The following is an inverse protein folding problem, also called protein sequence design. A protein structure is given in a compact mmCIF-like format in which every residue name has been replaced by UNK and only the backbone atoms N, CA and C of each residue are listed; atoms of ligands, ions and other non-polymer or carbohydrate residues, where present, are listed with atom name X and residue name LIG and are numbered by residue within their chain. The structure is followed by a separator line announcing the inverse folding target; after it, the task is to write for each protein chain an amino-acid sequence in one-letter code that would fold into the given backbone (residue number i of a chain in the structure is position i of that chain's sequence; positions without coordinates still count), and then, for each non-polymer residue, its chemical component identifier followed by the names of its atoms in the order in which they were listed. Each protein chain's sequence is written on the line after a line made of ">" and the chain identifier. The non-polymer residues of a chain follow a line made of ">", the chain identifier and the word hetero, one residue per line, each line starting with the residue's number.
data_IF_419231903623
#
_entry.id   IF_419231903623
#
_cell.length_a   1.000
_cell.length_b   1.000
_cell.length_c   1.000
_cell.angle_alpha   90.00
_cell.angle_beta   90.00
_cell.angle_gamma   90.00
#
_symmetry.space_group_name_H-M   'P 1'
#
loop_
_entity.id
_entity.type
_entity.pdbx_description
1 polymer ?
#
# COMPACT_ATOMS: atom_id res chain seq x y z
N UNK A 1 12.72 29.03 25.34
CA UNK A 1 13.82 27.00 25.08
C UNK A 1 12.88 26.68 24.74
N UNK A 2 14.02 25.88 23.80
CA UNK A 2 13.57 25.20 22.43
C UNK A 2 13.84 23.65 23.43
N UNK A 3 13.07 22.97 23.19
CA UNK A 3 13.43 21.18 23.47
C UNK A 3 13.70 20.85 22.81
N UNK A 4 14.70 19.87 23.05
CA UNK A 4 15.75 18.86 22.32
C UNK A 4 15.06 17.81 22.17
N UNK A 5 14.36 18.06 20.95
CA UNK A 5 14.58 16.22 20.12
C UNK A 5 14.94 15.69 19.89
N UNK A 6 14.88 14.09 20.03
CA UNK A 6 15.59 12.66 19.62
C UNK A 6 15.83 13.24 18.45
N UNK A 7 16.98 12.30 18.14
CA UNK A 7 17.68 12.35 16.43
C UNK A 7 16.69 11.77 15.62
N UNK A 8 16.34 11.31 15.86
CA UNK A 8 15.44 10.40 14.79
C UNK A 8 14.58 11.60 14.23
N UNK A 9 14.04 12.48 14.81
CA UNK A 9 13.29 13.73 14.16
C UNK A 9 13.63 14.44 13.28
N UNK A 10 15.28 14.28 13.12
CA UNK A 10 15.53 14.82 11.75
C UNK A 10 15.69 14.34 10.77
N UNK A 11 15.11 12.87 10.99
CA UNK A 11 15.01 11.79 9.34
C UNK A 11 13.61 12.17 9.04
N UNK A 12 12.57 12.39 10.02
CA UNK A 12 11.29 12.55 9.57
C UNK A 12 10.79 13.51 8.91
N UNK A 13 10.65 13.97 7.60
CA UNK A 13 9.86 15.33 6.92
C UNK A 13 8.42 14.75 6.73
N UNK A 14 8.21 16.39 6.53
CA UNK A 14 6.32 16.36 6.23
C UNK A 14 6.28 15.81 4.97
N UNK A 15 4.54 14.68 4.81
CA UNK A 15 4.30 14.60 4.12
C UNK A 15 3.78 15.93 3.14
N UNK A 16 4.37 15.24 1.69
CA UNK A 16 3.75 16.38 0.58
C UNK A 16 2.40 16.07 0.01
N UNK A 17 2.05 14.74 0.01
CA UNK A 17 0.80 13.91 0.12
C UNK A 17 -0.21 14.54 0.78
N UNK A 18 0.39 14.88 2.18
CA UNK A 18 -0.81 15.37 3.59
C UNK A 18 -0.99 16.80 3.16
N UNK A 19 0.15 17.89 3.00
CA UNK A 19 -0.52 18.86 2.33
C UNK A 19 -1.37 19.37 0.89
N UNK A 20 -1.11 18.61 -0.02
CA UNK A 20 -2.24 18.27 -1.16
C UNK A 20 -3.30 17.80 -0.75
N UNK A 21 -3.88 16.52 0.25
CA UNK A 21 -4.95 15.93 0.48
C UNK A 21 -5.76 17.38 1.56
N UNK A 22 -5.15 18.07 1.89
CA UNK A 22 -5.59 19.35 2.78
C UNK A 22 -6.54 20.43 1.19
N UNK A 23 -5.77 20.41 0.56
CA UNK A 23 -6.52 20.97 -0.10
C UNK A 23 -7.72 20.82 -1.25
N UNK A 24 -7.40 19.28 -1.28
CA UNK A 24 -8.88 18.21 -1.53
C UNK A 24 -9.85 17.85 -0.87
N UNK A 25 -9.75 18.93 0.58
CA UNK A 25 -11.03 18.64 1.23
C UNK A 25 -11.87 19.70 0.90
N UNK A 26 -11.77 20.47 -0.36
CA UNK A 26 -12.71 21.17 -0.83
C UNK A 26 -13.71 20.83 -2.20
N UNK A 27 -14.49 20.83 -1.44
CA UNK A 27 -15.86 19.94 -2.53
C UNK A 27 -15.88 20.26 -3.88
N UNK A 28 -15.34 21.07 -4.35
CA UNK A 28 -14.92 21.76 -6.14
C UNK A 28 -13.88 20.81 -6.59
N UNK A 29 -13.00 20.08 -5.87
CA UNK A 29 -11.83 19.75 -6.15
C UNK A 29 -11.76 17.91 -6.76
N UNK A 30 -12.04 17.85 -7.90
CA UNK A 30 -11.46 16.44 -8.75
C UNK A 30 -10.18 16.13 -8.08
N UNK A 31 -10.02 15.25 -6.85
CA UNK A 31 -9.20 14.45 -6.25
C UNK A 31 -8.75 13.44 -6.82
N UNK A 32 -7.73 13.21 -7.81
CA UNK A 32 -7.11 11.80 -8.15
C UNK A 32 -5.54 11.42 -7.02
N UNK A 33 -5.72 12.27 -5.97
CA UNK A 33 -4.70 12.18 -4.93
C UNK A 33 -4.53 10.80 -4.00
N UNK A 34 -5.57 11.12 -3.35
CA UNK A 34 -5.41 9.94 -2.11
C UNK A 34 -5.80 8.68 -2.93
N UNK A 35 -5.14 7.55 -2.20
CA UNK A 35 -5.17 6.12 -2.42
C UNK A 35 -6.83 5.93 -1.52
N UNK A 36 -7.79 6.49 -1.42
CA UNK A 36 -9.05 6.53 -0.79
C UNK A 36 -9.81 5.20 -1.67
N UNK A 37 -10.62 4.19 -1.64
CA UNK A 37 -11.63 3.42 -1.61
C UNK A 37 -12.86 4.58 -1.93
N UNK A 38 -14.01 3.68 -2.19
CA UNK A 38 -15.17 4.08 -2.75
C UNK A 38 -16.38 4.24 -1.49
N UNK A 39 -16.50 5.43 -0.87
CA UNK A 39 -16.98 5.38 0.47
C UNK A 39 -18.27 5.32 -0.05
N UNK A 40 -18.94 4.98 -1.36
CA UNK A 40 -20.39 4.47 -1.50
C UNK A 40 -20.64 3.12 -1.48
N UNK A 41 -19.21 2.49 -1.64
CA UNK A 41 -19.15 0.58 -1.07
C UNK A 41 -18.81 0.33 -0.08
N UNK A 42 -19.16 1.26 1.15
CA UNK A 42 -19.00 1.08 2.46
C UNK A 42 -20.27 0.21 2.66
N UNK A 43 -20.38 -1.09 3.59
CA UNK A 43 -21.32 -1.55 4.22
C UNK A 43 -22.05 -1.26 5.14
N UNK A 44 -22.31 -0.48 5.34
CA UNK A 44 -22.79 1.10 6.44
C UNK A 44 -24.14 0.08 7.30
N UNK A 45 -24.90 -0.45 6.58
CA UNK A 45 -26.21 -0.75 7.29
C UNK A 45 -25.99 -1.99 7.64
N UNK A 46 -24.83 -3.59 6.96
CA UNK A 46 -24.42 -4.53 7.92
C UNK A 46 -23.54 -3.97 8.69
N UNK A 47 -22.68 -2.98 8.91
CA UNK A 47 -21.82 -2.55 9.93
C UNK A 47 -22.66 -2.21 11.05
N UNK A 48 -23.68 -1.28 11.33
CA UNK A 48 -24.39 -0.94 11.94
C UNK A 48 -25.08 -2.25 13.07
N UNK A 49 -25.97 -2.83 11.99
CA UNK A 49 -26.17 -4.43 12.97
C UNK A 49 -25.68 -5.01 13.44
N UNK A 50 -24.69 -5.38 12.95
CA UNK A 50 -23.17 -6.12 13.52
C UNK A 50 -22.62 -5.61 14.96
N UNK A 51 -22.39 -4.31 14.90
CA UNK A 51 -22.21 -3.35 16.00
C UNK A 51 -23.50 -3.71 17.46
N UNK A 52 -24.65 -3.55 17.03
CA UNK A 52 -25.58 -3.85 18.08
C UNK A 52 -25.75 -5.44 18.10
N UNK A 53 -25.21 -6.38 17.60
CA UNK A 53 -25.38 -7.50 17.82
C UNK A 53 -23.83 -7.63 18.63
N UNK A 54 -22.61 -7.49 18.32
CA UNK A 54 -21.73 -7.58 19.13
C UNK A 54 -21.71 -6.89 20.29
N UNK A 55 -22.13 -5.67 20.31
CA UNK A 55 -22.19 -5.04 22.25
C UNK A 55 -23.31 -5.39 22.94
N UNK A 56 -24.92 -6.46 22.51
CA UNK A 56 -25.48 -7.04 23.04
C UNK A 56 -24.79 -8.26 23.41
N UNK A 57 -24.09 -8.80 22.56
CA UNK A 57 -24.02 -10.77 23.13
C UNK A 57 -22.83 -10.83 23.64
N UNK A 58 -21.64 -9.84 23.20
CA UNK A 58 -20.44 -9.85 23.79
C UNK A 58 -19.76 -8.17 24.23
N UNK A 59 -20.85 -6.91 24.60
CA UNK A 59 -20.04 -6.35 25.08
C UNK A 59 -19.11 -5.73 25.82
N UNK A 60 -19.44 -6.57 27.24
CA UNK A 60 -18.12 -6.46 28.21
C UNK A 60 -16.95 -6.86 27.78
N UNK A 61 -16.66 -8.19 26.89
CA UNK A 61 -15.73 -8.58 26.23
C UNK A 61 -15.07 -7.43 24.72
N UNK A 62 -15.94 -6.83 24.41
CA UNK A 62 -15.48 -5.66 23.62
C UNK A 62 -15.14 -4.88 23.82
N UNK A 63 -15.33 -4.09 25.07
CA UNK A 63 -15.08 -3.28 25.50
C UNK A 63 -13.76 -3.12 26.40
N UNK A 64 -13.12 -4.23 26.48
CA UNK A 64 -12.42 -4.71 27.36
C UNK A 64 -10.67 -4.91 26.68
N UNK A 65 -9.50 -4.94 27.38
CA UNK A 65 -8.24 -5.25 27.04
C UNK A 65 -8.73 -6.38 26.56
N UNK A 66 -7.36 -6.67 25.64
CA UNK A 66 -7.21 -8.16 24.81
C UNK A 66 -5.82 -8.43 24.73
N UNK A 67 -5.70 -9.64 23.98
CA UNK A 67 -4.13 -9.97 23.54
C UNK A 67 -3.76 -8.83 22.63
N UNK A 68 -2.80 -9.03 22.36
CA UNK A 68 -1.32 -7.69 21.70
C UNK A 68 -1.49 -8.63 20.24
N UNK A 69 -1.74 -9.70 20.06
CA UNK A 69 -1.78 -10.49 18.82
C UNK A 69 -3.13 -10.19 18.36
N UNK A 70 -3.86 -10.10 19.01
CA UNK A 70 -5.55 -9.80 18.65
C UNK A 70 -6.08 -10.75 18.87
N UNK A 71 -7.77 -10.36 18.01
CA UNK A 71 -8.86 -11.14 18.34
C UNK A 71 -8.81 -12.30 17.54
N UNK A 72 -8.48 -14.00 18.41
CA UNK A 72 -8.46 -15.34 17.85
C UNK A 72 -9.43 -15.34 16.92
N UNK A 73 -10.87 -15.34 16.32
CA UNK A 73 -11.42 -15.84 15.24
C UNK A 73 -10.94 -14.96 14.19
N UNK A 74 -10.58 -13.55 14.60
CA UNK A 74 -10.00 -13.17 12.89
C UNK A 74 -8.83 -13.04 12.85
N UNK A 75 -7.60 -13.59 13.51
CA UNK A 75 -6.43 -14.06 12.52
C UNK A 75 -6.75 -15.61 12.58
N UNK A 76 -8.00 -16.53 13.01
CA UNK A 76 -7.86 -17.73 11.99
C UNK A 76 -8.77 -17.49 10.56
N UNK A 77 -9.07 -16.52 10.81
CA UNK A 77 -10.25 -15.97 9.36
C UNK A 77 -9.07 -15.65 8.06
N UNK A 78 -7.98 -14.51 8.69
CA UNK A 78 -7.08 -14.30 8.07
C UNK A 78 -6.28 -15.16 7.85
N UNK A 79 -5.41 -16.17 8.30
CA UNK A 79 -4.74 -17.53 8.29
C UNK A 79 -5.49 -18.31 6.93
N UNK A 80 -6.76 -18.79 7.04
CA UNK A 80 -7.10 -19.64 5.99
C UNK A 80 -7.42 -18.30 5.05
N UNK A 81 -7.69 -17.13 5.09
CA UNK A 81 -8.03 -16.84 3.66
C UNK A 81 -6.62 -16.43 2.88
N UNK A 82 -5.58 -16.15 3.52
CA UNK A 82 -3.85 -16.13 2.91
C UNK A 82 -3.55 -17.70 2.78
N UNK A 83 -3.79 -18.94 3.31
CA UNK A 83 -3.39 -20.01 2.68
C UNK A 83 -4.74 -20.62 1.28
N UNK A 84 -5.90 -20.28 1.39
CA UNK A 84 -6.61 -20.43 0.48
C UNK A 84 -6.27 -19.52 -0.82
N UNK A 85 -6.04 -17.99 -0.39
CA UNK A 85 -5.76 -17.25 -1.38
C UNK A 85 -4.13 -16.73 -1.97
N UNK A 86 -3.12 -17.27 -1.41
CA UNK A 86 -2.19 -16.38 -1.43
C UNK A 86 -0.53 -17.93 -1.66
N UNK A 87 -1.91 -19.39 -1.30
CA UNK A 87 -0.88 -20.32 -1.25
C UNK A 87 0.54 -20.69 0.04
N UNK A 88 0.17 -20.16 1.16
CA UNK A 88 0.43 -19.75 2.33
C UNK A 88 -0.24 -20.99 3.17
N UNK A 89 1.03 -21.29 4.40
CA UNK A 89 0.29 -22.31 5.04
C UNK A 89 0.64 -22.00 6.94
N UNK A 90 -0.32 -20.85 7.04
CA UNK A 90 -0.52 -19.97 8.53
C UNK A 90 -1.12 -20.91 9.15
N UNK A 91 -1.22 -20.43 10.69
CA UNK A 91 -2.30 -20.51 11.50
C UNK A 91 -2.56 -19.27 12.10
N UNK A 92 -3.34 -19.28 13.42
CA UNK A 92 -3.72 -17.71 14.16
C UNK A 92 -2.29 -17.43 14.24
N UNK A 93 -1.41 -18.20 14.90
CA UNK A 93 0.05 -18.11 15.78
C UNK A 93 1.22 -17.18 14.60
N UNK A 94 0.86 -17.43 13.06
CA UNK A 94 1.63 -16.69 12.26
C UNK A 94 0.52 -15.19 12.44
N UNK A 95 -0.15 -14.62 13.13
CA UNK A 95 -0.77 -13.33 12.59
C UNK A 95 -0.47 -12.57 13.95
N UNK A 96 -0.22 -11.49 13.54
CA UNK A 96 -0.97 -10.00 14.24
C UNK A 96 -1.31 -9.16 13.61
N UNK A 97 -2.27 -8.77 14.36
CA UNK A 97 -3.22 -7.74 13.92
C UNK A 97 -2.54 -6.31 14.60
N UNK A 98 -2.67 -5.90 13.27
CA UNK A 98 -2.21 -4.37 13.30
C UNK A 98 -3.05 -3.06 13.10
N UNK A 99 -2.85 -1.67 13.47
CA UNK A 99 -3.77 -0.37 13.33
C UNK A 99 -3.22 0.06 11.36
N UNK A 100 -4.23 -1.11 10.78
CA UNK A 100 -3.48 -1.30 9.45
C UNK A 100 -2.21 -1.79 9.18
N UNK A 101 -1.71 -2.22 7.91
CA UNK A 101 -0.35 -2.25 7.51
C UNK A 101 0.95 -0.88 7.70
N UNK A 102 0.32 -0.26 8.07
CA UNK A 102 1.50 1.08 8.14
C UNK A 102 1.77 0.61 9.10
N UNK A 103 1.16 -0.09 10.76
CA UNK A 103 1.64 0.09 12.13
C UNK A 103 2.61 -1.24 11.72
N UNK A 104 2.32 -2.13 11.15
CA UNK A 104 3.34 -3.97 10.28
C UNK A 104 4.52 -2.88 9.91
N UNK A 105 4.81 -2.07 9.07
CA UNK A 105 5.91 -1.43 8.33
C UNK A 105 6.70 -0.86 9.91
N UNK A 106 5.65 0.03 10.03
CA UNK A 106 6.31 1.12 11.56
C UNK A 106 7.27 -0.07 12.61
N UNK A 107 6.22 -1.24 13.07
CA UNK A 107 6.92 -2.23 13.47
C UNK A 107 8.04 -3.31 12.97
N UNK A 108 7.89 -2.94 11.56
CA UNK A 108 9.22 -3.62 10.66
C UNK A 108 10.31 -2.67 11.18
N UNK A 109 10.10 -1.72 11.24
CA UNK A 109 11.62 -0.79 11.03
C UNK A 109 12.04 -1.05 12.57
N UNK A 110 11.33 -1.25 13.88
CA UNK A 110 11.26 -1.43 15.18
C UNK A 110 12.04 -2.89 15.26
N UNK A 111 11.86 -3.79 14.48
CA UNK A 111 12.66 -5.25 14.84
C UNK A 111 13.70 -5.76 13.56
N UNK A 112 13.99 -4.86 12.62
CA UNK A 112 14.75 -5.11 11.80
C UNK A 112 15.90 -3.82 11.93
N UNK A 113 15.85 -2.74 12.31
CA UNK A 113 16.75 -1.66 11.58
C UNK A 113 17.31 -1.10 12.71
N UNK A 114 18.62 -0.83 12.50
CA UNK A 114 19.25 -0.06 13.35
C UNK A 114 19.29 1.48 12.43
N UNK A 115 20.09 2.48 13.05
CA UNK A 115 20.67 3.47 12.43
C UNK A 115 21.89 3.20 11.14
N UNK A 116 22.15 3.60 10.26
CA UNK A 116 22.73 3.45 9.04
C UNK A 116 22.53 1.61 8.47
N UNK A 117 21.55 0.86 8.55
CA UNK A 117 21.10 0.18 8.11
C UNK A 117 20.63 0.29 6.39
N UNK A 118 20.24 -0.74 5.68
CA UNK A 118 20.41 -0.80 4.40
C UNK A 118 19.09 -1.45 3.87
N UNK A 119 18.02 -0.44 3.95
CA UNK A 119 16.58 -0.93 3.19
C UNK A 119 16.49 -1.10 1.41
N UNK A 120 16.34 -2.15 0.70
CA UNK A 120 16.41 -2.12 -0.39
C UNK A 120 14.83 -2.16 -0.98
N UNK A 121 14.27 -1.35 -1.99
CA UNK A 121 12.78 -0.96 -2.19
C UNK A 121 12.84 -0.90 -3.99
N UNK A 122 11.75 -1.08 -4.50
CA UNK A 122 12.14 -1.05 -5.63
C UNK A 122 11.59 0.72 -6.35
N UNK A 123 11.72 0.74 -7.23
CA UNK A 123 12.19 2.51 -8.03
C UNK A 123 10.92 2.75 -9.19
N UNK A 124 9.88 3.56 -9.03
CA UNK A 124 9.57 4.06 -7.69
C UNK A 124 8.52 2.72 -6.47
N UNK A 125 9.04 3.01 -4.95
CA UNK A 125 8.01 2.65 -4.21
C UNK A 125 7.20 3.06 -3.40
N UNK A 126 6.57 2.64 -2.63
CA UNK A 126 5.61 3.03 -1.26
C UNK A 126 5.98 4.26 -0.25
N UNK A 127 5.44 5.70 -0.67
CA UNK A 127 6.04 6.47 0.20
C UNK A 127 5.77 6.98 1.48
N UNK A 128 4.56 6.16 2.28
CA UNK A 128 4.20 5.98 3.49
C UNK A 128 5.53 4.83 4.26
N UNK A 129 5.70 3.59 3.54
CA UNK A 129 6.73 2.64 3.59
C UNK A 129 8.49 3.45 3.87
N UNK A 130 8.55 4.53 2.50
CA UNK A 130 9.40 5.28 3.01
C UNK A 130 9.99 5.58 4.63
N UNK A 131 8.77 6.81 4.44
CA UNK A 131 8.50 7.33 6.08
C UNK A 131 8.64 6.45 7.31
N UNK A 132 8.32 6.09 6.96
CA UNK A 132 8.05 4.49 8.58
C UNK A 132 9.15 3.96 8.94
N UNK A 133 10.19 3.64 7.38
CA UNK A 133 11.68 3.31 7.62
C UNK A 133 12.73 3.66 8.26
N UNK A 134 12.67 5.45 7.21
CA UNK A 134 13.58 6.17 7.57
C UNK A 134 13.05 6.95 8.51
N UNK A 135 12.44 6.53 9.67
CA UNK A 135 12.05 7.00 11.10
C UNK A 135 13.23 6.52 12.06
N UNK A 136 13.94 4.97 11.61
CA UNK A 136 14.96 4.49 12.07
C UNK A 136 16.47 4.68 11.82
N UNK A 137 16.43 5.71 10.97
CA UNK A 137 17.98 6.20 10.39
C UNK A 137 18.43 5.22 9.37
N UNK A 138 17.46 4.69 8.65
CA UNK A 138 18.10 3.85 7.52
C UNK A 138 18.44 4.68 6.37
N UNK A 139 19.45 4.18 5.09
CA UNK A 139 19.16 4.51 3.86
C UNK A 139 18.31 3.21 2.53
N UNK A 140 18.15 4.30 1.75
CA UNK A 140 17.69 3.09 0.31
C UNK A 140 18.66 2.91 -0.27
N UNK A 141 18.44 2.21 -0.67
CA UNK A 141 19.05 1.57 -2.32
C UNK A 141 17.86 0.91 -2.91
N UNK A 142 17.44 1.69 -4.15
CA UNK A 142 16.49 1.85 -5.03
C UNK A 142 16.82 0.60 -6.29
N UNK A 143 16.29 -0.49 -6.30
CA UNK A 143 16.32 -1.44 -7.70
C UNK A 143 14.98 -0.89 -8.52
N UNK A 144 15.65 -0.81 -9.53
CA UNK A 144 15.07 -0.72 -10.83
C UNK A 144 13.90 -1.64 -10.91
N UNK A 145 12.83 -1.43 -11.87
CA UNK A 145 11.78 -2.00 -11.78
C UNK A 145 11.21 -2.34 -14.01
N UNK A 146 10.88 -3.11 -14.19
CA UNK A 146 10.55 -3.19 -15.49
C UNK A 146 9.11 -3.87 -15.49
N UNK A 147 8.55 -4.55 -16.97
CA UNK A 147 7.26 -5.04 -16.72
C UNK A 147 6.60 -6.04 -16.08
N UNK A 148 8.21 -7.53 -15.46
CA UNK A 148 7.59 -8.42 -14.53
C UNK A 148 8.09 -7.97 -12.92
N UNK A 149 7.95 -6.63 -12.70
CA UNK A 149 8.72 -6.26 -11.76
C UNK A 149 10.48 -6.01 -11.11
N UNK A 150 10.82 -5.86 -10.34
CA UNK A 150 12.60 -5.66 -9.51
C UNK A 150 12.84 -6.64 -10.10
N UNK A 151 13.93 -5.97 -10.82
CA UNK A 151 15.42 -6.54 -11.51
C UNK A 151 15.69 -7.24 -10.61
N UNK A 152 16.06 -8.35 -10.69
CA UNK A 152 16.25 -9.59 -9.98
C UNK A 152 18.24 -9.76 -10.04
N UNK A 153 18.46 -9.69 -11.17
CA UNK A 153 19.95 -9.91 -11.53
C UNK A 153 20.47 -8.52 -10.63
N UNK A 154 19.91 -7.00 -10.68
CA UNK A 154 20.26 -6.42 -9.83
C UNK A 154 20.08 -5.85 -9.05
N UNK A 155 19.35 -6.80 -8.41
CA UNK A 155 19.40 -6.93 -6.54
C UNK A 155 20.50 -7.86 -6.03
N UNK A 156 20.69 -8.92 -6.93
CA UNK A 156 21.30 -10.54 -6.95
C UNK A 156 22.81 -9.52 -6.36
N UNK A 157 22.98 -8.73 -7.41
CA UNK A 157 24.80 -7.81 -7.45
C UNK A 157 24.53 -7.03 -6.36
N UNK A 158 23.88 -5.98 -5.79
CA UNK A 158 23.33 -5.06 -5.09
C UNK A 158 23.67 -6.06 -3.79
N UNK A 159 23.22 -7.20 -3.68
CA UNK A 159 23.21 -7.75 -2.15
C UNK A 159 24.18 -8.78 -1.75
N UNK A 160 25.06 -8.83 -3.12
CA UNK A 160 26.44 -9.44 -3.31
C UNK A 160 27.60 -8.43 -2.71
N UNK A 161 27.35 -6.94 -3.10
CA UNK A 161 28.46 -6.56 -2.88
C UNK A 161 28.30 -5.41 -2.00
N UNK A 162 27.22 -5.36 -1.15
CA UNK A 162 26.91 -4.66 -0.42
C UNK A 162 26.53 -4.68 1.06
N UNK A 163 27.04 -4.13 2.11
CA UNK A 163 27.22 -4.73 3.40
C UNK A 163 25.92 -4.21 4.53
N UNK A 164 25.25 -4.60 4.91
CA UNK A 164 24.61 -4.02 6.24
C UNK A 164 22.94 -3.49 5.71
N UNK A 165 22.70 -4.29 4.49
CA UNK A 165 21.31 -4.69 4.26
C UNK A 165 20.53 -5.66 5.29
N UNK A 166 19.46 -5.04 5.78
CA UNK A 166 19.03 -5.60 7.02
C UNK A 166 17.29 -6.18 6.39
N UNK A 167 16.30 -5.37 5.09
CA UNK A 167 15.41 -5.57 5.00
C UNK A 167 15.26 -4.80 2.77
N UNK A 168 14.76 -6.06 2.53
CA UNK A 168 13.86 -5.79 1.69
C UNK A 168 12.37 -5.59 1.47
N UNK A 169 12.15 -4.70 0.77
CA UNK A 169 11.14 -3.95 0.41
C UNK A 169 10.03 -4.02 -0.81
N UNK A 170 8.83 -5.02 -0.69
CA UNK A 170 8.27 -4.94 -1.89
C UNK A 170 6.84 -4.99 -2.32
N UNK A 171 6.31 -4.73 -3.56
CA UNK A 171 4.53 -4.57 -3.67
C UNK A 171 4.52 -5.59 -4.78
N UNK A 172 4.57 -7.07 -4.57
CA UNK A 172 4.32 -7.49 -6.37
C UNK A 172 2.96 -7.30 -6.95
N UNK A 173 1.78 -6.91 -5.77
CA UNK A 173 0.60 -7.22 -7.07
C UNK A 173 0.27 -5.73 -6.78
N UNK A 174 -0.35 -5.13 -8.06
CA UNK A 174 -0.84 -3.62 -7.72
C UNK A 174 -0.11 -2.70 -7.31
N UNK A 175 1.36 -2.59 -8.06
CA UNK A 175 1.95 -1.94 -6.69
C UNK A 175 1.63 -0.64 -6.52
N UNK A 176 1.73 -0.12 -5.48
CA UNK A 176 1.67 1.30 -5.60
C UNK A 176 2.85 1.92 -5.42
N UNK A 177 3.28 3.01 -6.30
CA UNK A 177 2.52 3.81 -7.40
C UNK A 177 1.94 3.09 -8.34
N UNK A 178 2.85 2.58 -8.94
CA UNK A 178 2.99 2.00 -10.52
C UNK A 178 2.11 1.69 -10.99
N UNK A 179 0.92 0.39 -9.97
CA UNK A 179 -0.44 -1.00 -10.63
C UNK A 179 0.46 -1.81 -10.97
N UNK A 180 1.70 -2.08 -11.53
CA UNK A 180 2.39 -3.16 -11.89
C UNK A 180 2.24 -4.52 -10.82
N UNK A 181 2.33 -5.41 -11.43
CA UNK A 181 2.09 -6.66 -10.50
C UNK A 181 3.54 -7.67 -11.32
N UNK A 182 4.19 -8.21 -10.30
CA UNK A 182 5.32 -9.05 -10.57
C UNK A 182 5.09 -10.63 -11.37
N UNK A 183 5.52 -10.89 -12.25
CA UNK A 183 5.42 -12.07 -12.70
C UNK A 183 5.75 -13.02 -11.56
N UNK A 184 5.19 -14.39 -11.34
CA UNK A 184 5.79 -15.59 -11.12
C UNK A 184 7.43 -16.14 -10.94
N UNK A 185 8.05 -15.66 -11.23
CA UNK A 185 9.32 -16.02 -11.85
C UNK A 185 10.23 -14.98 -10.90
N UNK A 186 9.74 -13.71 -10.71
CA UNK A 186 10.54 -12.72 -9.81
C UNK A 186 10.02 -13.07 -8.54
N UNK A 187 8.77 -13.45 -8.32
CA UNK A 187 8.73 -14.02 -6.74
C UNK A 187 8.86 -14.96 -6.25
N UNK A 188 9.59 -15.91 -7.11
CA UNK A 188 10.42 -16.94 -6.62
C UNK A 188 11.56 -17.00 -6.33
N UNK A 189 12.09 -16.18 -7.22
CA UNK A 189 13.33 -15.77 -6.75
C UNK A 189 13.68 -14.65 -5.77
N UNK A 190 13.00 -13.96 -5.76
CA UNK A 190 13.33 -13.40 -4.34
C UNK A 190 12.55 -13.93 -3.58
N UNK A 191 12.14 -14.87 -3.19
CA UNK A 191 12.47 -15.83 -1.99
C UNK A 191 14.04 -16.45 -2.11
N UNK A 192 14.28 -16.93 -3.17
CA UNK A 192 15.77 -17.52 -3.10
C UNK A 192 16.67 -16.75 -2.81
N UNK A 193 16.44 -15.63 -3.20
CA UNK A 193 18.02 -14.42 -3.14
C UNK A 193 17.73 -13.96 -1.29
N UNK A 194 15.97 -13.95 -0.97
CA UNK A 194 16.20 -14.02 0.26
C UNK A 194 16.51 -14.83 1.34
N UNK A 195 16.82 -16.48 1.38
CA UNK A 195 17.36 -17.36 1.74
C UNK A 195 18.83 -17.50 1.46
N UNK A 196 18.97 -17.26 0.25
CA UNK A 196 20.19 -17.49 -0.44
C UNK A 196 21.51 -16.09 1.01
N UNK A 197 21.12 -15.00 0.91
CA UNK A 197 21.94 -14.17 1.89
C UNK A 197 21.14 -13.68 3.73
N UNK A 198 20.00 -14.30 3.73
CA UNK A 198 19.28 -14.46 4.87
C UNK A 198 19.08 -12.35 5.50
N UNK A 199 18.41 -12.32 4.24
CA UNK A 199 17.81 -10.72 4.33
C UNK A 199 15.70 -10.34 4.38
N UNK A 200 15.58 -10.24 5.32
CA UNK A 200 13.96 -10.37 5.53
C UNK A 200 13.44 -9.66 4.38
N UNK A 201 12.31 -10.22 4.30
CA UNK A 201 11.45 -9.55 2.97
C UNK A 201 10.04 -8.87 3.64
N UNK A 202 10.28 -7.66 3.28
CA UNK A 202 8.29 -7.47 3.81
C UNK A 202 7.39 -7.59 2.49
N UNK A 203 6.86 -8.38 2.26
CA UNK A 203 5.90 -8.52 1.24
C UNK A 203 4.27 -7.57 1.54
N UNK A 204 4.24 -6.51 1.11
CA UNK A 204 2.88 -5.62 1.20
C UNK A 204 2.11 -5.67 0.39
N UNK A 205 0.77 -5.99 0.92
CA UNK A 205 -0.15 -6.86 -0.29
C UNK A 205 -1.22 -6.16 0.18
N UNK A 206 -1.61 -4.69 0.04
CA UNK A 206 -3.30 -4.39 0.64
C UNK A 206 -4.17 -4.43 -0.51
N UNK A 207 -3.84 -4.57 -2.22
CA UNK A 207 -4.91 -4.73 -3.00
C UNK A 207 -5.11 -5.94 -3.95
N UNK A 208 -4.49 -7.33 -3.56
CA UNK A 208 -3.97 -8.13 -3.92
C UNK A 208 -5.63 -8.77 -4.31
N UNK A 209 -6.67 -8.62 -3.19
CA UNK A 209 -8.19 -9.31 -3.69
C UNK A 209 -8.49 -8.45 -4.95
N UNK A 210 -8.22 -7.15 -5.37
CA UNK A 210 -8.81 -5.94 -6.46
C UNK A 210 -8.39 -6.17 -7.73
N UNK A 211 -8.89 -7.36 -8.06
CA UNK A 211 -7.65 -7.85 -9.41
C UNK A 211 -9.54 -7.75 -10.43
N UNK A 212 -8.84 -6.89 -11.48
CA UNK A 212 -10.29 -6.74 -12.70
C UNK A 212 -10.04 -7.99 -13.90
N UNK A 213 -8.50 -8.65 -14.36
CA UNK A 213 -8.10 -9.00 -14.84
C UNK A 213 -6.69 -10.39 -14.70
N UNK A 214 -6.87 -10.85 -15.44
CA UNK A 214 -6.07 -12.37 -14.99
C UNK A 214 -6.21 -13.23 -14.19
N UNK A 215 -4.94 -14.13 -13.40
CA UNK A 215 -5.08 -15.07 -12.82
C UNK A 215 -4.72 -14.61 -11.15
N UNK A 216 -4.89 -14.31 -9.85
CA UNK A 216 -4.41 -14.39 -8.60
C UNK A 216 -2.98 -15.44 -8.30
N UNK A 217 -2.06 -14.66 -8.36
CA UNK A 217 -0.29 -15.37 -8.37
C UNK A 217 -0.32 -15.87 -6.53
N UNK A 218 0.38 -16.70 -6.44
CA UNK A 218 0.84 -16.86 -5.02
C UNK A 218 1.73 -15.81 -4.70
N UNK A 219 1.84 -15.46 -3.32
CA UNK A 219 2.46 -14.68 -2.48
C UNK A 219 3.93 -15.34 -2.84
N UNK A 220 4.70 -13.99 -2.70
CA UNK A 220 6.38 -14.83 -2.63
C UNK A 220 7.01 -15.34 -1.45
N UNK A 221 5.63 -15.40 0.06
CA UNK A 221 5.87 -15.82 1.11
C UNK A 221 5.78 -17.68 0.83
N UNK A 222 4.68 -17.98 -0.40
CA UNK A 222 4.49 -19.19 -0.45
C UNK A 222 5.85 -19.69 -0.73
N UNK A 223 6.43 -19.47 -1.69
CA UNK A 223 7.81 -20.20 -1.81
C UNK A 223 9.24 -20.01 -0.69
N UNK A 224 8.65 -19.22 0.53
CA UNK A 224 9.78 -18.67 1.44
C UNK A 224 10.28 -20.36 2.61
N UNK A 225 11.35 -21.11 1.74
CA UNK A 225 11.73 -21.99 2.52
C UNK A 225 12.62 -21.54 4.58
N UNK A 226 12.85 -20.73 4.30
CA UNK A 226 14.04 -20.05 5.07
C UNK A 226 13.45 -19.10 6.58
N UNK A 227 11.91 -19.10 6.34
CA UNK A 227 11.49 -17.83 7.38
C UNK A 227 11.55 -16.41 6.83
N UNK A 228 12.02 -16.47 6.13
CA UNK A 228 12.93 -14.97 5.88
C UNK A 228 11.53 -13.52 5.55
N UNK A 229 10.45 -14.18 4.95
CA UNK A 229 9.59 -13.28 4.41
C UNK A 229 8.26 -13.29 5.48
N UNK A 230 8.00 -11.82 5.25
CA UNK A 230 6.55 -11.45 5.79
C UNK A 230 5.80 -10.78 5.22
N UNK A 231 4.08 -10.92 5.32
CA UNK A 231 3.36 -10.77 4.92
C UNK A 231 2.70 -9.50 5.34
N UNK A 232 2.22 -7.80 4.72
CA UNK A 232 1.46 -7.58 5.36
C UNK A 232 -0.25 -7.09 4.34
N UNK A 233 -1.20 -7.12 4.88
CA UNK A 233 -2.58 -6.96 4.43
C UNK A 233 -3.32 -5.67 5.03
N UNK A 234 -4.65 -5.44 4.54
CA UNK A 234 -5.29 -4.52 5.44
C UNK A 234 -6.75 -4.89 4.92
N UNK A 235 -7.73 -4.47 5.90
CA UNK A 235 -9.06 -4.46 5.82
C UNK A 235 -9.42 -3.05 4.75
N UNK A 236 -8.75 -2.14 5.05
CA UNK A 236 -8.69 -0.83 4.51
C UNK A 236 -9.36 -0.43 2.63
N UNK A 237 -9.20 -1.73 1.68
CA UNK A 237 -9.04 -1.67 0.63
C UNK A 237 -9.92 -2.60 0.08
N UNK A 238 -10.27 -3.49 0.87
CA UNK A 238 -11.90 -4.69 1.35
C UNK A 238 -13.05 -4.62 1.85
N UNK A 239 -13.05 -3.88 2.78
CA UNK A 239 -13.86 -3.26 4.10
C UNK A 239 -13.82 -1.94 3.81
N UNK A 240 -13.88 -1.68 5.21
CA UNK A 240 -13.65 -0.09 5.56
C UNK A 240 -12.02 0.25 6.27
N UNK A 241 -11.27 1.44 5.47
CA UNK A 241 -10.01 2.05 5.71
C UNK A 241 -9.95 2.66 7.22
N UNK A 242 -11.58 3.53 7.87
CA UNK A 242 -11.76 4.14 8.76
C UNK A 242 -11.62 3.02 10.26
N UNK A 243 -11.53 1.67 10.21
CA UNK A 243 -11.65 0.78 11.14
C UNK A 243 -9.87 0.51 11.55
N UNK A 244 -9.24 0.68 11.07
CA UNK A 244 -7.84 0.60 10.85
C UNK A 244 -7.30 -0.42 11.92
N UNK A 245 -7.39 -1.46 10.59
CA UNK A 245 -7.25 -3.05 10.68
C UNK A 245 -6.83 -3.03 9.72
N UNK A 246 -5.17 -4.05 9.88
CA UNK A 246 -4.95 -4.54 9.21
C UNK A 246 -4.05 -5.88 10.38
N UNK A 247 -2.68 -6.23 9.45
CA UNK A 247 -2.12 -7.27 9.98
C UNK A 247 -0.55 -7.81 9.58
N UNK A 248 -0.06 -7.98 10.13
CA UNK A 248 1.45 -9.17 9.98
C UNK A 248 1.62 -10.21 10.06
N UNK A 249 1.79 -10.96 9.10
CA UNK A 249 1.82 -12.51 9.01
C UNK A 249 3.65 -13.69 8.65
N UNK A 250 3.92 -14.46 9.58
CA UNK A 250 4.93 -14.68 8.92
C UNK A 250 5.39 -15.87 9.96
N UNK A 251 6.85 -16.12 10.08
CA UNK A 251 7.48 -17.29 10.80
C UNK A 251 6.68 -16.97 12.55
N UNK A 252 6.84 -17.64 13.42
CA UNK A 252 6.02 -17.70 14.57
C UNK A 252 6.93 -16.85 15.41
N UNK A 253 8.47 -17.41 15.10
CA UNK A 253 9.56 -16.82 16.23
C UNK A 253 9.59 -15.39 16.07
N UNK A 254 9.73 -15.08 14.44
CA UNK A 254 9.74 -13.46 13.93
C UNK A 254 8.09 -12.55 14.68
N UNK A 255 7.00 -13.03 14.62
CA UNK A 255 5.96 -12.70 14.60
C UNK A 255 5.85 -12.83 16.41
N UNK A 256 6.09 -13.25 17.27
CA UNK A 256 7.12 -13.07 18.85
C UNK A 256 7.51 -11.99 18.98
N UNK A 257 8.72 -11.43 18.48
CA UNK A 257 9.34 -10.28 18.06
C UNK A 257 8.61 -9.29 17.97
N UNK A 258 7.44 -8.80 17.05
CA UNK A 258 6.72 -7.50 16.84
C UNK A 258 5.55 -7.83 18.27
N UNK A 259 5.38 -8.78 18.39
CA UNK A 259 4.57 -8.90 19.80
C UNK A 259 4.52 -8.07 20.85
N UNK A 260 6.38 -8.38 20.98
CA UNK A 260 7.10 -7.62 22.42
C UNK A 260 7.06 -6.33 21.80
N UNK A 261 7.47 -5.72 20.80
CA UNK A 261 7.77 -4.16 20.42
C UNK A 261 6.37 -3.67 20.06
N UNK A 262 5.34 -4.48 19.73
CA UNK A 262 3.89 -3.62 19.70
C UNK A 262 3.36 -3.87 20.92
N UNK A 263 3.83 -4.49 22.30
CA UNK A 263 3.38 -4.45 23.90
C UNK A 263 3.79 -3.16 23.75
N UNK A 264 5.03 -2.73 23.60
CA UNK A 264 5.75 -1.23 23.52
C UNK A 264 4.83 -0.01 23.12
N UNK A 265 4.61 -0.18 21.91
CA UNK A 265 3.79 0.72 21.25
C UNK A 265 2.46 1.22 21.93
N UNK A 266 1.97 0.14 21.54
CA UNK A 266 0.18 0.72 21.77
C UNK A 266 -0.49 -0.80 22.23
N UNK A 267 0.21 -1.71 23.21
CA UNK A 267 -0.48 -2.50 23.66
C UNK A 267 -1.57 -3.90 22.93
N UNK A 268 -2.24 -2.95 22.14
CA UNK A 268 -3.75 -3.69 21.67
C UNK A 268 -4.50 -2.92 20.57
N UNK A 269 -4.46 -3.98 18.76
CA UNK A 269 -5.51 -2.98 18.50
C UNK A 269 -7.26 -3.03 19.13
N UNK A 270 -7.86 -1.90 18.57
CA UNK A 270 -9.08 -1.68 18.90
C UNK A 270 -9.97 -3.24 19.10
N UNK A 271 -10.45 -3.45 19.91
CA UNK A 271 -11.32 -4.68 20.59
C UNK A 271 -12.81 -4.60 19.39
N UNK A 272 -13.22 -3.99 19.36
CA UNK A 272 -14.44 -3.41 19.03
C UNK A 272 -14.46 -3.45 17.54
N UNK A 273 -13.40 -2.82 16.96
CA UNK A 273 -13.48 -3.29 15.62
C UNK A 273 -12.83 -4.50 15.00
N UNK A 274 -12.41 -5.54 15.77
CA UNK A 274 -11.99 -6.92 15.52
C UNK A 274 -13.05 -7.86 15.36
N UNK A 275 -13.82 -7.59 16.53
CA UNK A 275 -14.77 -7.99 16.51
C UNK A 275 -16.15 -8.14 15.48
N UNK A 276 -16.42 -6.66 15.44
CA UNK A 276 -16.90 -6.40 14.00
C UNK A 276 -16.57 -6.89 12.69
N UNK A 277 -15.53 -6.33 12.95
CA UNK A 277 -14.74 -7.17 11.39
C UNK A 277 -15.34 -9.20 11.13
N UNK A 278 -14.79 -9.47 12.41
CA UNK A 278 -14.67 -11.08 12.31
C UNK A 278 -16.36 -11.50 12.41
N UNK A 279 -17.42 -10.72 13.41
CA UNK A 279 -19.13 -10.78 12.93
C UNK A 279 -19.63 -10.61 11.50
N UNK A 280 -19.27 -9.86 10.78
CA UNK A 280 -19.32 -9.56 9.59
C UNK A 280 -18.75 -10.40 8.40
N UNK A 281 -17.35 -11.29 8.90
CA UNK A 281 -16.95 -12.27 7.85
C UNK A 281 -17.09 -13.55 8.27
N UNK A 282 -18.42 -13.51 9.61
CA UNK A 282 -19.04 -14.72 9.63
C UNK A 282 -20.48 -14.76 9.40
N UNK A 283 -20.99 -13.57 9.25
CA UNK A 283 -22.31 -13.58 8.62
C UNK A 283 -22.55 -12.78 7.31
N UNK A 284 -22.31 -12.64 6.57
CA UNK A 284 -21.71 -11.94 5.75
C UNK A 284 -20.91 -12.53 4.16
N UNK A 285 -21.78 -12.70 2.97
CA UNK A 285 -20.31 -13.03 1.99
C UNK A 285 -19.14 -12.12 2.18
N UNK A 286 -18.39 -12.07 1.94
CA UNK A 286 -17.05 -10.94 1.90
C UNK A 286 -16.21 -11.19 0.27
N UNK A 287 -16.61 -12.28 -0.22
CA UNK A 287 -16.04 -12.38 -1.50
C UNK A 287 -17.58 -11.80 -2.64
N UNK A 288 -18.39 -11.72 -2.01
CA UNK A 288 -19.53 -10.79 -3.01
C UNK A 288 -19.34 -9.46 -2.41
N UNK A 289 -18.79 -8.86 -1.67
CA UNK A 289 -18.89 -7.25 -1.64
C UNK A 289 -17.56 -6.66 -2.23
N UNK A 290 -16.51 -7.76 -2.04
CA UNK A 290 -15.41 -7.55 -3.22
C UNK A 290 -15.77 -7.36 -4.89
N UNK A 291 -16.45 -8.48 -5.31
CA UNK A 291 -16.96 -8.25 -6.40
C UNK A 291 -17.63 -6.73 -6.71
N UNK A 292 -18.15 -6.57 -6.00
CA UNK A 292 -18.80 -5.36 -5.93
C UNK A 292 -17.74 -4.65 -6.25
N UNK A 293 -16.91 -3.84 -5.26
CA UNK A 293 -15.83 -2.93 -5.48
C UNK A 293 -14.98 -3.49 -6.27
N UNK A 294 -14.75 -4.71 -7.15
CA UNK A 294 -13.70 -5.17 -8.26
C UNK A 294 -14.45 -4.65 -9.35
N UNK A 295 -15.97 -4.82 -10.13
CA UNK A 295 -17.21 -3.95 -10.95
C UNK A 295 -16.94 -2.60 -11.15
N UNK A 296 -17.15 -2.41 -9.73
CA UNK A 296 -16.70 -0.73 -9.70
C UNK A 296 -15.47 0.25 -10.47
N UNK A 297 -14.18 -0.57 -9.48
CA UNK A 297 -13.12 -0.15 -9.89
C UNK A 297 -13.00 -0.34 -11.04
N UNK A 298 -13.34 -1.56 -11.69
CA UNK A 298 -12.72 -1.91 -12.99
C UNK A 298 -13.40 -0.74 -14.25
N UNK A 299 -14.70 -0.83 -14.27
CA UNK A 299 -15.73 0.72 -14.85
C UNK A 299 -14.35 2.04 -14.76
N UNK A 300 -14.01 2.49 -13.65
CA UNK A 300 -13.71 3.47 -13.48
C UNK A 300 -12.05 3.23 -13.50
N UNK A 301 -11.18 2.21 -13.99
CA UNK A 301 -10.07 2.01 -14.20
C UNK A 301 -10.10 2.17 -16.29
N UNK A 302 -11.29 1.19 -16.79
CA UNK A 302 -11.55 1.61 -17.56
C UNK A 302 -11.69 3.22 -18.56
N UNK A 303 -12.59 4.02 -17.82
CA UNK A 303 -12.63 5.00 -18.16
C UNK A 303 -11.53 6.32 -18.03
N UNK A 304 -10.79 5.77 -16.96
CA UNK A 304 -9.16 6.57 -16.59
C UNK A 304 -8.33 6.05 -17.86
N UNK A 305 -8.31 5.21 -18.02
CA UNK A 305 -7.66 4.59 -19.25
C UNK A 305 -8.06 5.30 -20.18
N UNK A 306 -8.64 5.64 -21.16
CA UNK A 306 -9.18 5.84 -22.20
C UNK A 306 -9.55 7.43 -22.28
N UNK A 307 -9.62 7.80 -20.95
CA UNK A 307 -9.04 9.35 -20.60
C UNK A 307 -8.02 9.55 -20.83
N UNK A 308 -6.79 8.82 -20.43
CA UNK A 308 -5.60 9.38 -20.44
C UNK A 308 -4.99 9.30 -21.98
N UNK A 309 -5.67 7.87 -23.06
CA UNK A 309 -5.51 7.89 -24.26
C UNK A 309 -5.81 8.79 -25.16
N UNK A 310 -7.13 9.55 -24.86
CA UNK A 310 -7.84 10.42 -25.65
C UNK A 310 -7.50 11.90 -25.10
N UNK A 311 -6.93 12.11 -24.37
CA UNK A 311 -6.63 13.73 -23.61
C UNK A 311 -5.61 14.09 -23.38
N UNK A 312 -4.95 13.16 -23.25
CA UNK A 312 -2.72 13.46 -23.58
C UNK A 312 -2.00 13.50 -24.26
N UNK A 313 -1.33 13.85 -24.72
CA UNK A 313 -0.27 14.15 -25.56
C UNK A 313 0.33 12.56 -25.77
N UNK A 314 0.36 12.27 -27.37
CA UNK A 314 1.40 10.95 -27.64
C UNK A 314 2.86 10.27 -26.88
N UNK A 315 3.31 11.33 -26.23
CA UNK A 315 5.11 11.86 -25.63
C UNK A 315 4.79 11.00 -24.39
N UNK A 316 3.98 11.01 -23.80
CA UNK A 316 3.69 10.11 -22.12
C UNK A 316 3.65 8.98 -22.67
N UNK A 317 4.35 8.25 -21.14
CA UNK A 317 3.71 6.82 -20.99
C UNK A 317 3.40 6.60 -19.86
N UNK A 318 2.24 5.76 -19.79
CA UNK A 318 1.51 5.36 -18.82
C UNK A 318 1.68 3.45 -18.25
N UNK A 319 1.11 3.41 -16.81
CA UNK A 319 0.61 1.88 -16.65
C UNK A 319 -0.64 1.36 -17.21
N UNK A 320 -1.00 0.21 -17.40
CA UNK A 320 -2.25 -0.52 -17.22
C UNK A 320 -2.72 -1.65 -16.54
N UNK A 321 -3.28 -1.02 -15.49
CA UNK A 321 -3.33 -1.93 -14.13
C UNK A 321 -4.20 -2.87 -14.60
N UNK A 322 -3.86 -4.26 -14.19
CA UNK A 322 -4.75 -5.33 -14.01
C UNK A 322 -5.82 -5.55 -12.98
N UNK A 323 -5.53 -4.13 -11.85
CA UNK A 323 -6.37 -4.24 -10.48
C UNK A 323 -5.79 -3.01 -9.60
N UNK A 324 -6.42 -3.33 -8.39
CA UNK A 324 -5.74 -2.14 -7.34
C UNK A 324 -6.26 -0.54 -7.97
N UNK A 325 -5.81 0.26 -7.33
CA UNK A 325 -6.50 1.53 -7.50
C UNK A 325 -5.71 2.80 -8.36
N UNK A 326 -4.54 2.47 -8.67
CA UNK A 326 -3.50 3.73 -9.56
C UNK A 326 -3.40 3.16 -11.14
N UNK A 327 -3.11 3.88 -11.59
CA UNK A 327 -2.42 4.25 -13.03
C UNK A 327 -1.10 5.17 -12.47
N UNK A 328 -0.40 4.90 -13.06
CA UNK A 328 1.42 6.01 -13.38
C UNK A 328 1.47 6.45 -14.65
N UNK A 329 1.88 7.55 -14.37
CA UNK A 329 2.76 8.68 -15.78
C UNK A 329 3.46 9.19 -15.69
N UNK A 330 4.40 8.76 -16.70
CA UNK A 330 5.69 9.49 -16.85
C UNK A 330 5.46 10.23 -18.27
N UNK A 331 5.89 11.98 -17.92
CA UNK A 331 5.68 12.74 -18.49
C UNK A 331 7.26 12.59 -19.76
N UNK A 332 7.54 13.24 -20.52
CA UNK A 332 8.68 13.59 -21.00
C UNK A 332 9.58 14.05 -20.23
N UNK A 333 11.09 13.97 -20.48
CA UNK A 333 12.04 14.23 -19.22
C UNK A 333 11.98 15.94 -19.96
N UNK A 334 12.75 16.24 -18.10
CA UNK A 334 12.60 18.09 -18.09
C UNK A 334 11.09 18.41 -17.58
N UNK A 335 10.26 17.72 -17.99
CA UNK A 335 9.05 18.16 -17.35
C UNK A 335 8.85 18.08 -15.77
N UNK A 336 8.67 19.29 -15.58
CA UNK A 336 7.83 18.79 -13.95
C UNK A 336 6.98 18.43 -13.23
N UNK A 337 6.01 17.44 -12.84
CA UNK A 337 5.13 17.27 -12.75
C UNK A 337 4.81 18.13 -11.32
N UNK A 338 5.47 18.44 -10.27
CA UNK A 338 5.22 19.67 -9.59
C UNK A 338 4.54 20.86 -9.99
N UNK A 339 5.13 21.41 -11.11
CA UNK A 339 4.63 22.30 -11.55
C UNK A 339 3.69 22.21 -12.45
N UNK A 340 3.13 20.67 -12.97
CA UNK A 340 1.98 20.64 -13.97
C UNK A 340 1.16 20.46 -12.58
N UNK A 341 1.28 20.18 -11.28
CA UNK A 341 0.44 19.89 -10.59
C UNK A 341 0.26 21.51 -9.48
N UNK A 342 0.84 22.57 -9.55
CA UNK A 342 0.33 23.73 -9.06
C UNK A 342 -0.57 24.39 -10.15
N UNK A 343 -0.32 24.15 -11.80
CA UNK A 343 -1.31 24.45 -12.57
C UNK A 343 -2.72 23.93 -12.57
N UNK A 344 -2.82 22.38 -12.64
CA UNK A 344 -3.85 21.69 -12.13
C UNK A 344 -4.66 21.79 -11.02
N UNK A 345 -4.09 22.32 -10.13
CA UNK A 345 -4.89 23.17 -8.75
C UNK A 345 -5.76 24.28 -9.26
N UNK A 346 -5.14 24.99 -10.07
CA UNK A 346 -6.11 26.20 -10.07
C UNK A 346 -7.03 25.99 -11.15
N UNK A 347 -7.08 24.84 -11.95
CA UNK A 347 -8.38 23.86 -12.66
C UNK A 347 -9.23 23.20 -11.24
N UNK A 348 -8.77 23.30 -10.26
CA UNK A 348 -9.35 21.99 -9.12
C UNK A 348 -9.30 20.80 -9.80
N UNK A 349 -8.19 20.29 -10.17
CA UNK A 349 -7.66 19.30 -10.62
C UNK A 349 -6.66 18.87 -9.02
N UNK A 350 -6.41 17.48 -8.06
CA UNK A 350 -5.11 17.21 -7.72
C UNK A 350 -5.11 15.80 -8.23
N UNK A 351 -3.41 15.47 -8.05
CA UNK A 351 -2.82 14.15 -8.39
C UNK A 351 -1.29 14.07 -7.22
N UNK A 352 -0.67 12.83 -7.26
CA UNK A 352 0.10 13.25 -6.65
C UNK A 352 1.39 13.10 -7.22
N UNK A 353 2.42 14.10 -7.18
CA UNK A 353 3.64 14.16 -8.36
C UNK A 353 4.73 12.88 -7.74
N UNK A 354 5.29 12.53 -8.63
CA UNK A 354 5.94 10.89 -8.86
C UNK A 354 7.04 11.06 -7.68
N UNK A 355 7.98 11.98 -7.50
CA UNK A 355 9.08 12.43 -6.90
C UNK A 355 9.26 12.09 -5.67
N UNK A 356 7.94 11.96 -4.99
CA UNK A 356 7.62 11.48 -3.36
C UNK A 356 7.97 10.07 -3.27
N UNK A 357 7.94 9.21 -4.38
CA UNK A 357 7.73 8.18 -4.62
C UNK A 357 9.08 7.57 -4.68
N UNK A 358 10.00 7.76 -4.63
CA UNK A 358 11.82 7.91 -4.71
C UNK A 358 12.34 7.93 -3.36
N UNK A 359 12.77 7.27 -2.79
CA UNK A 359 13.58 7.48 -1.34
C UNK A 359 14.90 8.46 -1.55
N UNK A 360 15.58 8.35 -3.01
CA UNK A 360 16.91 9.09 -2.78
C UNK A 360 16.38 10.61 -4.09
N UNK A 361 14.91 11.01 -4.12
CA UNK A 361 14.41 12.18 -4.86
C UNK A 361 15.12 12.43 -6.29
N UNK A 362 15.08 11.44 -7.48
CA UNK A 362 15.91 10.95 -8.58
C UNK A 362 14.81 11.26 -9.88
N UNK A 363 13.64 11.55 -9.88
CA UNK A 363 12.59 11.90 -11.03
C UNK A 363 11.33 12.65 -10.87
N UNK A 364 11.54 13.10 -11.28
CA UNK A 364 10.40 14.90 -10.98
C UNK A 364 9.09 14.64 -12.15
N UNK A 365 9.63 14.24 -13.11
CA UNK A 365 8.54 13.65 -14.48
C UNK A 365 7.67 12.64 -14.73
N UNK A 366 7.29 12.40 -13.52
CA UNK A 366 6.53 11.40 -12.47
C UNK A 366 5.03 11.58 -12.06
N UNK A 367 3.90 10.85 -11.96
CA UNK A 367 2.59 11.13 -11.62
C UNK A 367 2.08 10.05 -11.47
N UNK A 368 1.30 9.72 -9.99
CA UNK A 368 0.28 8.54 -9.55
C UNK A 368 -1.30 9.16 -10.13
N UNK A 369 -2.03 8.94 -10.48
CA UNK A 369 -3.77 8.69 -10.69
C UNK A 369 -4.07 7.93 -9.76
N UNK A 370 -5.06 8.31 -8.91
CA UNK A 370 -6.14 7.21 -8.18
C UNK A 370 -7.27 6.82 -9.18
N UNK A 371 -7.80 5.96 -9.24
CA UNK A 371 -9.17 5.78 -10.29
C UNK A 371 -10.34 5.55 -9.29
N UNK A 372 -10.39 5.21 -8.19
CA UNK A 372 -10.93 4.21 -7.19
C UNK A 372 -12.31 4.99 -6.86
N UNK A 373 -11.73 6.51 -6.08
CA UNK A 373 -12.64 7.27 -5.49
C UNK A 373 -13.42 8.07 -5.82
N UNK A 374 -13.53 8.41 -7.11
CA UNK A 374 -14.48 9.47 -7.91
C UNK A 374 -15.33 9.10 -8.75
N UNK A 375 -16.58 9.19 -9.06
CA UNK A 375 -17.32 8.43 -10.52
C UNK A 375 -16.86 8.76 -11.51
N UNK A 376 -16.98 8.26 -12.65
CA UNK A 376 -16.59 7.85 -13.92
C UNK A 376 -16.63 8.97 -14.39
N UNK A 377 -18.00 9.89 -14.35
CA UNK A 377 -18.01 11.57 -15.31
C UNK A 377 -16.83 12.69 -14.44
N UNK A 378 -16.46 12.40 -13.31
CA UNK A 378 -15.69 12.92 -13.00
C UNK A 378 -14.20 12.53 -13.26
N UNK A 379 -14.00 11.47 -12.95
CA UNK A 379 -12.76 10.83 -13.63
C UNK A 379 -12.25 11.61 -15.25
N UNK A 380 -13.51 11.58 -16.21
CA UNK A 380 -13.30 12.05 -17.32
C UNK A 380 -13.05 13.08 -17.09
N UNK A 381 -13.71 14.19 -16.90
CA UNK A 381 -13.55 15.36 -16.87
C UNK A 381 -12.18 15.84 -16.01
N UNK A 382 -12.01 15.33 -15.14
CA UNK A 382 -10.71 15.47 -14.85
C UNK A 382 -9.70 15.34 -15.42
N UNK A 383 -9.54 14.34 -15.85
CA UNK A 383 -8.27 13.64 -16.58
C UNK A 383 -8.20 14.24 -18.21
N UNK A 384 -9.76 14.84 -18.65
CA UNK A 384 -9.55 15.62 -19.62
C UNK A 384 -8.97 17.22 -19.39
N UNK A 385 -9.02 17.62 -18.42
CA UNK A 385 -8.95 19.08 -17.69
C UNK A 385 -7.12 18.73 -17.86
N UNK A 386 -6.39 18.10 -17.07
CA UNK A 386 -5.63 17.59 -16.36
C UNK A 386 -4.56 17.37 -17.97
N UNK A 387 -5.09 16.75 -19.02
CA UNK A 387 -4.58 16.33 -20.67
C UNK A 387 -4.13 17.94 -21.20
N UNK A 388 -5.23 18.79 -20.76
CA UNK A 388 -5.11 20.02 -21.38
C UNK A 388 -3.42 20.61 -20.65
N UNK A 389 -3.61 20.56 -19.06
CA UNK A 389 -2.48 21.27 -18.45
C UNK A 389 -1.50 20.91 -19.17
N UNK A 390 -1.13 19.36 -19.11
CA UNK A 390 -0.07 18.93 -19.63
C UNK A 390 0.66 19.40 -21.03
N UNK A 391 -0.24 18.87 -21.42
CA UNK A 391 0.09 20.20 -23.05
C UNK A 391 0.45 21.21 -23.40
N UNK A 392 -0.47 21.78 -22.41
CA UNK A 392 0.01 23.45 -22.36
C UNK A 392 1.59 23.80 -21.84
N UNK A 393 1.34 22.80 -20.81
CA UNK A 393 2.91 22.68 -19.95
C UNK A 393 4.14 22.05 -21.00
N UNK A 394 3.86 21.89 -21.83
CA UNK A 394 4.57 20.97 -22.53
C UNK A 394 5.56 21.87 -23.75
N UNK A 395 4.11 22.17 -24.18
CA UNK A 395 4.44 23.14 -24.98
C UNK A 395 4.94 24.58 -25.03
N UNK A 396 4.89 24.95 -23.36
CA UNK A 396 5.41 26.56 -23.33
C UNK A 396 7.30 25.94 -22.83
N UNK A 397 7.65 24.73 -22.56
CA UNK A 397 8.79 24.13 -22.10
C UNK A 397 9.37 24.16 -23.42
N UNK A 398 9.09 24.09 -24.37
CA UNK A 398 9.92 23.70 -25.63
C UNK A 398 10.17 24.99 -26.18
#
# INVERSE_FOLDING_TARGET
>A
MKLNCAKRMSYIKASEIREILKVTEQEDVISFAGGLPAPELFPIDEINEINQIVLKEAGTKALQYTTTEGYVPLREWIANRMNERLGTTFDKDNILITHGSQQGLDLSGKVFLDEGDIVLCESPTYLAAISAFKAYGCSFIEIPTDGDGMMMDVLEDVLSNTPHIKLIYAIPTFQNPTGKTWSLERRRKLAELSAKYGVAVIEDNPYGELRFEGESLPSIKSFDEAGNILCTGSFSKIFCPGFRIGWIAGDKEIIRKYVLVKQGTDLQCNTIAQMTIAEYLKRYDIDKHIAKIVEVYRKRRNVAIESIERYFPDTIKFTRPEGGLFTWIELPEGISARDVLVRSLEKKIAFVPGGSFYPNGNKENTLRINYSNMPEDKIEKGLKTLGEVVKEYISQSK
#
